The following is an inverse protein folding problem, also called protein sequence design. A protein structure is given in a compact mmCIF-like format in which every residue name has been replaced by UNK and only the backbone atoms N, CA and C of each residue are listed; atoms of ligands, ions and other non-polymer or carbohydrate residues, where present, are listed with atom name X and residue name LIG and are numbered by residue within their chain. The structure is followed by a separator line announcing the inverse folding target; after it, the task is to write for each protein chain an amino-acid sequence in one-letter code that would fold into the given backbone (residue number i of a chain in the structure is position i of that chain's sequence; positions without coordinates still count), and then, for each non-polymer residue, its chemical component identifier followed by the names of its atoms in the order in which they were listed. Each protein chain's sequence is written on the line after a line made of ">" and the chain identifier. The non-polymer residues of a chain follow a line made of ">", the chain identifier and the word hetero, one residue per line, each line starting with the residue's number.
data_IF_513468468861
#
_entry.id   IF_513468468861
#
_cell.length_a   1.000
_cell.length_b   1.000
_cell.length_c   1.000
_cell.angle_alpha   90.00
_cell.angle_beta   90.00
_cell.angle_gamma   90.00
#
_symmetry.space_group_name_H-M   'P 1'
#
loop_
_entity.id
_entity.type
_entity.pdbx_description
1 polymer ?
#
# COMPACT_ATOMS: atom_id res chain seq x y z
N UNK A 1 5.81 -17.49 -6.91
CA UNK A 1 6.09 -16.90 -8.02
C UNK A 1 6.94 -17.30 -8.86
N UNK A 2 6.59 -16.83 -10.45
CA UNK A 2 6.83 -17.69 -11.58
C UNK A 2 8.13 -17.14 -12.73
N UNK A 3 8.45 -17.58 -12.94
CA UNK A 3 9.58 -17.54 -14.11
C UNK A 3 9.54 -17.70 -15.45
N UNK A 4 8.81 -16.93 -16.51
CA UNK A 4 8.74 -17.40 -17.34
C UNK A 4 9.71 -17.54 -18.63
N UNK A 5 9.52 -18.81 -19.17
CA UNK A 5 10.90 -19.29 -20.21
C UNK A 5 12.16 -18.70 -19.47
N UNK A 6 12.97 -18.07 -20.24
CA UNK A 6 14.65 -18.27 -19.19
C UNK A 6 14.55 -17.26 -18.45
N UNK A 7 13.51 -16.06 -18.13
CA UNK A 7 13.34 -15.25 -17.42
C UNK A 7 14.33 -13.56 -18.00
N UNK A 8 14.65 -13.91 -18.65
CA UNK A 8 15.75 -12.97 -18.89
C UNK A 8 15.23 -11.69 -20.12
N UNK A 9 14.35 -11.68 -20.22
CA UNK A 9 13.32 -10.90 -20.88
C UNK A 9 12.86 -9.55 -20.06
N UNK A 10 13.31 -8.11 -20.77
CA UNK A 10 12.83 -7.35 -19.42
C UNK A 10 11.67 -6.57 -19.42
N UNK A 11 11.18 -6.25 -18.20
CA UNK A 11 9.99 -6.40 -17.55
C UNK A 11 10.17 -4.53 -17.37
N UNK A 12 9.57 -3.57 -18.09
CA UNK A 12 9.25 -2.53 -17.85
C UNK A 12 8.23 -2.15 -16.64
N UNK A 13 7.93 -1.78 -15.47
CA UNK A 13 7.49 -1.56 -14.35
C UNK A 13 7.72 -0.15 -13.91
N UNK A 14 6.76 -0.10 -12.95
CA UNK A 14 6.97 1.63 -12.47
C UNK A 14 5.71 1.62 -11.16
N UNK A 15 5.94 2.34 -10.03
CA UNK A 15 5.04 1.79 -8.62
C UNK A 15 3.92 2.57 -9.11
N UNK A 16 2.85 2.69 -8.37
CA UNK A 16 1.67 3.08 -8.72
C UNK A 16 1.68 4.59 -8.02
N UNK A 17 2.76 4.44 -6.97
CA UNK A 17 2.81 6.06 -6.12
C UNK A 17 3.47 7.09 -7.40
N UNK A 18 4.87 6.45 -7.51
CA UNK A 18 5.15 7.39 -9.01
C UNK A 18 4.43 7.66 -9.90
N UNK A 19 3.47 6.54 -10.55
CA UNK A 19 2.70 6.39 -11.37
C UNK A 19 1.96 7.69 -11.49
N UNK A 20 0.91 8.14 -10.40
CA UNK A 20 0.36 8.95 -9.76
C UNK A 20 0.90 10.66 -10.03
N UNK A 21 2.64 10.31 -9.63
CA UNK A 21 2.80 11.52 -9.19
C UNK A 21 3.40 12.17 -10.86
N UNK A 22 3.90 10.70 -11.27
CA UNK A 22 4.11 11.74 -13.12
C UNK A 22 3.13 12.49 -13.59
N UNK A 23 2.07 12.00 -13.32
CA UNK A 23 0.37 12.27 -13.92
C UNK A 23 0.48 13.43 -13.36
N UNK A 24 0.56 13.83 -12.04
CA UNK A 24 0.70 15.10 -11.64
C UNK A 24 1.59 16.22 -12.00
N UNK A 25 2.85 15.59 -11.97
CA UNK A 25 4.17 16.30 -12.49
C UNK A 25 3.94 16.76 -14.04
N UNK A 26 3.57 15.79 -15.09
CA UNK A 26 3.31 16.32 -16.55
C UNK A 26 2.14 17.24 -16.72
N UNK A 27 1.07 17.00 -15.95
CA UNK A 27 0.20 17.94 -16.26
C UNK A 27 0.31 19.69 -15.29
N UNK A 28 1.49 19.69 -14.66
CA UNK A 28 2.04 21.08 -14.04
C UNK A 28 2.90 21.65 -15.01
N UNK A 29 3.94 20.55 -15.50
CA UNK A 29 4.79 21.24 -16.38
C UNK A 29 4.43 21.14 -17.92
N UNK A 30 4.32 22.66 -18.48
CA UNK A 30 3.89 22.92 -19.53
C UNK A 30 5.17 22.82 -20.72
N UNK A 31 5.79 22.48 -20.28
CA UNK A 31 6.90 22.00 -21.68
C UNK A 31 7.12 20.90 -21.86
N UNK A 32 6.49 19.93 -20.91
CA UNK A 32 6.16 18.37 -21.39
C UNK A 32 5.21 18.53 -22.27
N UNK A 33 5.56 17.56 -23.64
CA UNK A 33 4.95 17.49 -24.93
C UNK A 33 4.99 16.19 -25.52
N UNK A 34 4.34 15.63 -26.46
CA UNK A 34 4.04 14.81 -27.04
C UNK A 34 4.14 12.96 -25.85
N UNK A 35 4.82 12.46 -27.07
CA UNK A 35 4.73 11.22 -25.67
C UNK A 35 5.64 11.36 -24.64
N UNK A 36 5.36 10.46 -23.66
CA UNK A 36 6.08 10.04 -22.18
C UNK A 36 6.19 8.79 -21.51
N UNK A 37 7.11 8.00 -21.70
CA UNK A 37 7.31 7.01 -20.93
C UNK A 37 7.12 6.97 -19.27
N UNK A 38 6.03 6.04 -18.96
CA UNK A 38 5.85 6.42 -17.83
C UNK A 38 6.19 4.98 -17.10
N UNK A 39 7.42 5.07 -16.89
CA UNK A 39 8.07 3.79 -16.73
C UNK A 39 9.24 3.77 -15.50
N UNK A 40 9.51 3.09 -14.80
CA UNK A 40 11.33 3.30 -13.67
C UNK A 40 12.44 3.31 -14.56
N UNK A 41 13.23 4.19 -13.86
CA UNK A 41 14.76 4.00 -14.48
C UNK A 41 15.47 2.69 -14.39
N UNK A 42 14.88 1.90 -13.44
CA UNK A 42 15.31 0.59 -13.27
C UNK A 42 15.07 -0.52 -14.58
N UNK A 43 15.98 -1.02 -14.96
CA UNK A 43 15.92 -2.32 -16.36
C UNK A 43 15.86 -3.60 -15.56
N UNK A 44 15.40 -4.15 -14.63
CA UNK A 44 15.11 -5.25 -14.71
C UNK A 44 14.44 -6.34 -15.67
N UNK A 45 15.25 -7.68 -15.35
CA UNK A 45 14.47 -8.53 -15.95
C UNK A 45 13.27 -9.23 -15.40
N UNK A 46 12.26 -10.07 -16.01
CA UNK A 46 11.49 -11.02 -15.17
C UNK A 46 11.78 -12.07 -13.90
N UNK A 47 12.54 -12.32 -14.12
CA UNK A 47 13.49 -13.07 -13.36
C UNK A 47 13.96 -12.73 -11.90
N UNK A 48 14.71 -11.60 -11.77
CA UNK A 48 14.72 -10.33 -11.18
C UNK A 48 13.29 -9.92 -10.13
N UNK A 49 12.62 -9.67 -11.22
CA UNK A 49 11.28 -9.79 -10.30
C UNK A 49 10.62 -10.57 -9.69
N UNK A 50 10.48 -11.70 -10.59
CA UNK A 50 10.11 -12.92 -9.85
C UNK A 50 10.64 -13.11 -8.56
N UNK A 51 12.42 -13.12 -8.28
CA UNK A 51 13.01 -13.56 -7.07
C UNK A 51 12.81 -12.30 -6.65
N UNK A 52 12.46 -11.08 -6.46
CA UNK A 52 12.65 -9.80 -5.20
C UNK A 52 11.30 -10.09 -4.64
N UNK A 53 10.43 -10.22 -5.42
CA UNK A 53 8.79 -10.74 -4.70
C UNK A 53 8.91 -11.65 -4.18
N UNK A 54 9.35 -12.96 -4.80
CA UNK A 54 9.42 -14.20 -3.54
C UNK A 54 10.35 -13.77 -2.62
N UNK A 55 11.39 -13.07 -2.57
CA UNK A 55 11.95 -12.39 -1.15
C UNK A 55 10.89 -11.89 -0.42
N UNK A 56 10.18 -10.98 -0.88
CA UNK A 56 9.27 -9.84 -0.26
C UNK A 56 8.13 -10.69 0.17
N UNK A 57 7.60 -12.02 -0.25
CA UNK A 57 6.15 -12.56 0.05
C UNK A 57 6.49 -13.96 0.92
N UNK A 58 8.09 -14.01 1.18
CA UNK A 58 9.20 -15.16 1.76
C UNK A 58 8.06 -16.48 0.91
N UNK A 59 8.15 -16.15 0.17
CA UNK A 59 7.78 -17.46 -1.06
C UNK A 59 9.11 -18.53 -1.15
N UNK A 60 9.30 -19.60 -0.64
CA UNK A 60 10.17 -20.31 -1.02
C UNK A 60 10.26 -21.53 -2.40
N UNK A 61 9.54 -21.17 -3.08
CA UNK A 61 9.69 -21.87 -4.20
C UNK A 61 9.36 -21.04 -5.82
N UNK A 62 10.10 -21.12 -6.42
CA UNK A 62 10.06 -20.56 -7.71
C UNK A 62 9.96 -20.99 -8.58
N UNK A 63 8.80 -21.24 -9.49
CA UNK A 63 8.21 -22.50 -10.26
C UNK A 63 8.79 -21.88 -11.91
N UNK A 64 9.99 -22.49 -12.77
CA UNK A 64 10.03 -21.94 -13.91
C UNK A 64 8.52 -22.48 -14.66
N UNK A 65 8.58 -21.83 -15.71
CA UNK A 65 7.31 -22.08 -16.49
C UNK A 65 7.76 -21.87 -18.13
N UNK A 66 7.59 -23.14 -18.84
CA UNK A 66 8.45 -23.12 -20.07
C UNK A 66 7.16 -22.12 -20.84
N UNK A 67 7.83 -21.42 -21.82
CA UNK A 67 7.26 -20.38 -22.88
C UNK A 67 6.32 -20.87 -23.71
N UNK A 68 6.47 -22.13 -24.01
CA UNK A 68 5.28 -23.29 -24.39
C UNK A 68 3.89 -23.33 -24.02
N UNK A 69 3.72 -23.28 -23.06
CA UNK A 69 2.04 -23.26 -22.36
C UNK A 69 1.80 -21.67 -22.51
N UNK A 70 2.57 -20.60 -22.29
CA UNK A 70 2.27 -19.04 -22.70
C UNK A 70 1.44 -18.87 -24.37
N UNK A 71 2.20 -19.45 -25.04
CA UNK A 71 2.00 -19.33 -26.33
C UNK A 71 0.67 -20.60 -26.92
N UNK A 72 0.46 -21.47 -25.86
CA UNK A 72 -0.59 -22.54 -26.04
C UNK A 72 -2.04 -21.54 -25.32
N UNK A 73 -1.78 -20.82 -24.51
CA UNK A 73 -3.23 -20.26 -23.94
C UNK A 73 -3.17 -18.38 -24.50
N UNK A 74 -2.10 -17.95 -24.52
CA UNK A 74 -2.39 -16.40 -25.27
C UNK A 74 -2.23 -16.44 -26.62
N UNK A 75 -1.59 -17.31 -27.26
CA UNK A 75 -1.09 -17.16 -29.05
C UNK A 75 -0.51 -16.18 -29.74
N UNK A 76 -0.29 -15.65 -30.43
CA UNK A 76 0.68 -14.14 -30.83
C UNK A 76 0.73 -13.19 -29.47
N UNK A 77 -0.15 -13.55 -28.76
CA UNK A 77 -0.30 -12.34 -27.31
C UNK A 77 0.85 -12.85 -26.25
N UNK A 78 1.36 -14.19 -26.20
CA UNK A 78 2.35 -14.92 -25.58
C UNK A 78 3.69 -13.85 -25.99
N UNK A 79 3.98 -12.84 -27.21
CA UNK A 79 4.84 -12.41 -27.37
C UNK A 79 5.45 -11.16 -26.59
N UNK A 80 4.24 -10.68 -25.94
CA UNK A 80 4.56 -9.58 -24.45
C UNK A 80 5.13 -10.20 -23.58
N UNK A 81 4.87 -10.89 -22.97
CA UNK A 81 5.25 -11.62 -21.66
C UNK A 81 6.47 -12.20 -22.42
N UNK A 82 7.06 -12.83 -22.86
CA UNK A 82 7.71 -14.23 -23.70
C UNK A 82 8.96 -13.03 -24.14
N UNK A 83 8.94 -12.16 -24.78
CA UNK A 83 10.16 -11.22 -25.58
C UNK A 83 10.59 -9.59 -24.61
N UNK A 84 9.63 -9.57 -23.77
CA UNK A 84 10.05 -8.07 -23.65
C UNK A 84 9.85 -7.17 -24.25
N UNK A 85 10.16 -5.67 -22.94
CA UNK A 85 10.37 -4.72 -24.18
C UNK A 85 11.42 -3.90 -23.36
N UNK A 86 12.21 -2.82 -23.74
CA UNK A 86 13.50 -2.08 -23.30
C UNK A 86 12.57 -0.49 -23.07
N UNK A 87 12.05 -0.25 -21.97
CA UNK A 87 11.69 1.55 -22.17
C UNK A 87 12.33 2.09 -21.32
N UNK A 88 13.05 3.07 -21.40
CA UNK A 88 13.90 4.40 -20.72
C UNK A 88 12.40 5.66 -20.43
N UNK A 89 12.64 6.34 -19.29
CA UNK A 89 11.71 6.72 -19.02
C UNK A 89 12.25 8.80 -19.25
N UNK A 90 13.19 8.85 -20.30
CA UNK A 90 14.69 9.76 -20.40
C UNK A 90 13.66 11.10 -20.54
N UNK A 91 12.29 11.51 -21.10
CA UNK A 91 11.59 12.45 -21.07
C UNK A 91 11.16 13.04 -19.25
N UNK A 92 10.90 12.07 -18.38
CA UNK A 92 10.71 12.65 -17.15
C UNK A 92 11.82 12.35 -16.60
N UNK A 93 12.98 11.69 -16.87
CA UNK A 93 14.48 12.18 -16.39
C UNK A 93 15.09 13.69 -16.47
N UNK A 94 15.08 14.21 -17.87
CA UNK A 94 15.57 15.12 -18.25
C UNK A 94 14.82 16.12 -18.09
N UNK A 95 13.95 15.90 -17.59
CA UNK A 95 12.14 17.41 -17.15
C UNK A 95 12.82 17.67 -15.60
N UNK A 96 13.35 16.74 -14.71
CA UNK A 96 14.16 17.01 -13.41
C UNK A 96 12.92 15.91 -12.74
N UNK A 97 12.36 15.15 -13.22
CA UNK A 97 11.59 14.33 -12.47
C UNK A 97 12.23 13.46 -11.23
N UNK A 98 11.86 12.96 -10.29
CA UNK A 98 12.58 12.56 -8.92
C UNK A 98 11.68 11.61 -8.76
N UNK A 99 12.05 9.99 -8.89
CA UNK A 99 11.35 8.93 -8.52
C UNK A 99 11.78 8.58 -7.05
N UNK A 100 10.08 8.76 -6.43
CA UNK A 100 10.68 7.58 -5.00
C UNK A 100 10.87 6.53 -4.90
N UNK A 101 10.14 5.62 -5.60
CA UNK A 101 10.83 4.08 -6.09
C UNK A 101 11.65 3.76 -7.45
N UNK A 102 12.40 4.20 -7.51
CA UNK A 102 13.61 4.16 -8.63
C UNK A 102 13.72 2.91 -9.10
N UNK A 103 14.19 1.80 -7.83
CA UNK A 103 14.59 0.49 -8.14
C UNK A 103 13.65 -0.31 -7.63
N UNK A 104 13.21 -1.50 -8.02
CA UNK A 104 12.05 -2.77 -7.41
C UNK A 104 12.58 -2.87 -6.47
N UNK A 105 14.04 -3.31 -5.39
CA UNK A 105 14.75 -3.15 -4.26
C UNK A 105 14.30 -2.14 -3.47
N UNK A 106 14.07 -0.91 -3.97
CA UNK A 106 13.74 0.03 -2.72
C UNK A 106 12.09 -0.15 -2.89
N UNK A 107 10.84 -0.63 -4.04
CA UNK A 107 10.00 -0.65 -3.54
C UNK A 107 9.15 -1.83 -2.60
N UNK A 108 10.28 -3.07 -2.87
CA UNK A 108 9.96 -3.63 -1.86
C UNK A 108 10.57 -4.13 -0.70
N UNK A 109 11.89 -2.71 -0.28
CA UNK A 109 12.42 -2.96 0.91
C UNK A 109 11.39 -1.97 1.60
N UNK A 110 10.18 -1.15 1.01
CA UNK A 110 8.89 -1.08 1.79
C UNK A 110 8.17 -1.46 2.82
N UNK A 111 9.25 -1.62 4.25
CA UNK A 111 8.51 -1.98 5.22
C UNK A 111 9.14 -1.74 6.87
N UNK A 112 9.10 -0.52 6.98
CA UNK A 112 9.37 -0.36 8.43
C UNK A 112 7.65 -0.43 9.11
N UNK A 113 7.60 -1.46 9.28
CA UNK A 113 6.25 -1.74 9.94
C UNK A 113 6.80 -1.41 11.67
N UNK A 114 7.74 -0.54 11.73
CA UNK A 114 7.73 -0.11 13.16
C UNK A 114 6.41 0.73 13.85
N UNK A 115 6.02 0.57 14.97
CA UNK A 115 5.05 1.13 15.24
C UNK A 115 5.40 1.97 16.78
N UNK A 116 4.40 2.88 16.81
CA UNK A 116 4.46 4.25 17.82
C UNK A 116 5.06 3.40 19.50
N UNK A 117 5.98 3.75 19.95
CA UNK A 117 6.28 3.29 20.86
C UNK A 117 5.65 2.88 22.85
N UNK A 118 4.80 4.21 22.17
CA UNK A 118 3.76 3.95 23.55
C UNK A 118 2.09 4.51 22.82
N UNK A 119 1.24 4.17 23.46
CA UNK A 119 0.39 4.02 23.12
C UNK A 119 -0.75 4.25 24.23
N UNK A 120 -1.43 5.07 24.56
CA UNK A 120 -2.58 5.24 25.80
C UNK A 120 -4.16 4.66 24.64
N UNK A 121 -4.48 3.89 25.24
CA UNK A 121 -5.76 2.82 24.72
C UNK A 121 -6.93 3.58 24.45
N UNK A 122 -7.16 4.40 25.94
CA UNK A 122 -8.18 4.96 26.06
C UNK A 122 -8.46 6.31 25.61
N UNK A 123 -7.16 7.09 25.20
CA UNK A 123 -7.48 8.24 24.10
C UNK A 123 -7.52 8.48 22.79
N UNK A 124 -6.93 6.89 22.20
CA UNK A 124 -7.40 5.99 20.87
C UNK A 124 -8.60 5.67 20.84
N UNK A 125 -9.48 5.68 21.81
CA UNK A 125 -11.04 5.22 21.38
C UNK A 125 -12.03 6.36 20.86
N UNK A 126 -12.93 6.34 20.47
CA UNK A 126 -14.05 7.33 20.29
C UNK A 126 -13.60 6.92 18.32
N UNK A 127 -14.21 8.13 17.45
CA UNK A 127 -14.58 7.92 16.56
C UNK A 127 -13.38 8.70 15.88
N UNK A 128 -13.20 7.73 14.59
CA UNK A 128 -12.17 8.08 13.37
C UNK A 128 -13.06 8.47 12.29
N UNK A 129 -12.44 9.12 11.58
CA UNK A 129 -12.59 9.91 9.98
C UNK A 129 -11.45 8.64 9.12
N UNK A 130 -11.98 7.97 7.95
CA UNK A 130 -11.09 8.02 6.92
C UNK A 130 -10.76 8.73 5.96
N UNK A 131 -9.89 9.28 6.09
CA UNK A 131 -9.02 10.69 4.92
C UNK A 131 -8.62 10.03 3.99
N UNK A 132 -8.01 9.00 3.88
CA UNK A 132 -7.46 8.22 2.65
C UNK A 132 -7.20 6.56 2.61
N UNK A 133 -7.11 5.86 2.07
CA UNK A 133 -6.81 4.26 2.57
C UNK A 133 -6.02 3.98 0.51
N UNK A 134 -5.27 3.18 1.45
CA UNK A 134 -4.87 1.85 -0.26
C UNK A 134 -6.27 1.23 -0.81
N UNK A 135 -6.66 1.05 -1.61
CA UNK A 135 -7.68 0.76 -2.16
C UNK A 135 -7.46 -1.16 -2.08
N UNK A 136 -8.70 -1.63 -0.79
CA UNK A 136 -8.82 -2.98 -0.83
C UNK A 136 -10.30 -3.58 -1.10
N UNK A 137 -10.38 -5.01 -1.25
CA UNK A 137 -11.61 -5.58 -1.74
C UNK A 137 -12.63 -5.42 -0.76
N UNK A 138 -12.23 -5.28 0.56
CA UNK A 138 -13.30 -4.94 1.97
C UNK A 138 -13.72 -3.35 1.83
N UNK A 139 -13.45 -2.69 1.44
CA UNK A 139 -13.54 -1.31 1.34
C UNK A 139 -13.73 -0.36 0.23
N UNK A 140 -13.77 -1.25 -1.19
CA UNK A 140 -14.01 -0.88 -2.21
C UNK A 140 -15.25 -0.42 -2.54
N UNK A 141 -15.10 1.18 -3.43
CA UNK A 141 -16.47 1.84 -3.59
C UNK A 141 -17.13 2.42 -1.94
N UNK A 142 -16.38 2.40 -1.53
CA UNK A 142 -16.75 3.20 0.16
C UNK A 142 -16.53 4.03 0.39
N UNK A 143 -17.55 5.43 0.74
CA UNK A 143 -17.60 6.30 0.92
C UNK A 143 -17.54 6.76 2.43
N UNK A 144 -17.25 8.20 2.80
CA UNK A 144 -17.73 8.56 4.16
C UNK A 144 -17.46 7.45 5.41
N UNK A 145 -16.48 6.66 5.08
CA UNK A 145 -15.90 5.40 6.04
C UNK A 145 -15.64 5.93 7.26
N UNK A 146 -15.66 5.74 8.93
CA UNK A 146 -15.89 5.76 9.90
C UNK A 146 -15.28 4.75 10.63
N UNK A 147 -14.17 4.36 11.58
CA UNK A 147 -14.17 3.51 12.79
C UNK A 147 -14.36 4.12 14.04
N UNK A 148 -15.08 3.85 14.66
CA UNK A 148 -15.23 3.93 15.91
C UNK A 148 -15.04 2.63 17.25
N UNK A 149 -13.68 3.31 17.94
CA UNK A 149 -13.22 2.21 18.74
C UNK A 149 -13.73 2.14 20.31
N UNK A 150 -14.47 1.48 20.87
CA UNK A 150 -14.50 1.12 22.34
C UNK A 150 -14.10 0.17 23.10
N UNK A 151 -13.51 0.82 24.25
CA UNK A 151 -12.77 -0.21 25.42
C UNK A 151 -13.71 -0.88 26.08
N UNK A 152 -13.56 -2.07 26.28
CA UNK A 152 -14.66 -3.07 26.95
C UNK A 152 -14.73 -3.72 28.38
N UNK A 153 -15.10 -3.42 29.53
CA UNK A 153 -14.86 -3.70 30.88
C UNK A 153 -13.82 -4.81 30.48
N UNK A 154 -13.65 -6.30 29.67
CA UNK A 154 -12.84 -7.48 29.80
C UNK A 154 -11.22 -6.49 28.83
N UNK A 155 -11.20 -5.63 28.65
CA UNK A 155 -10.39 -4.68 28.32
C UNK A 155 -10.03 -5.06 26.60
N UNK A 156 -10.66 -5.86 26.41
CA UNK A 156 -11.00 -5.62 24.42
C UNK A 156 -11.50 -4.58 23.85
N UNK A 157 -11.70 -4.39 22.76
CA UNK A 157 -11.73 -2.91 21.99
C UNK A 157 -13.01 -4.01 21.03
N UNK A 158 -14.16 -2.97 21.17
CA UNK A 158 -15.09 -3.29 20.10
C UNK A 158 -15.03 -2.09 19.14
N UNK A 159 -15.12 -2.34 17.78
CA UNK A 159 -14.53 -1.72 16.55
C UNK A 159 -15.61 -1.60 15.51
N UNK A 160 -16.76 -0.43 15.32
CA UNK A 160 -17.36 -0.57 14.38
C UNK A 160 -17.17 0.36 13.21
N UNK A 161 -17.40 -0.32 11.69
CA UNK A 161 -16.60 0.33 10.90
C UNK A 161 -18.05 0.74 10.42
N UNK A 162 -18.47 2.03 9.70
CA UNK A 162 -19.38 2.22 9.08
C UNK A 162 -18.69 2.89 7.87
N UNK A 163 -20.22 2.97 6.62
CA UNK A 163 -19.78 4.29 6.06
C UNK A 163 -20.76 3.64 4.39
N UNK A 164 -20.52 4.53 3.18
CA UNK A 164 -21.78 3.91 2.55
C UNK A 164 -21.01 3.48 1.12
N UNK A 165 -21.78 2.36 0.68
CA UNK A 165 -21.91 1.94 -0.67
C UNK A 165 -22.65 1.78 -1.61
N UNK A 166 -22.48 2.97 -3.06
CA UNK A 166 -23.63 2.57 -3.82
C UNK A 166 -24.64 3.79 -2.61
N UNK A 167 -24.39 4.51 -2.19
CA UNK A 167 -25.79 5.38 -1.35
C UNK A 167 -26.44 4.50 -0.16
N UNK A 168 -25.69 3.35 0.01
CA UNK A 168 -26.32 2.73 0.85
C UNK A 168 -25.56 2.61 2.19
N UNK A 169 -26.03 2.75 3.08
CA UNK A 169 -25.40 2.91 4.44
C UNK A 169 -24.69 1.54 5.49
N UNK A 170 -23.86 1.08 5.25
CA UNK A 170 -22.87 -0.38 5.43
C UNK A 170 -22.16 -0.20 6.98
N UNK A 171 -22.59 -1.17 7.50
CA UNK A 171 -22.25 -0.91 9.35
C UNK A 171 -21.24 -2.81 9.38
N UNK A 172 -20.15 -2.88 9.78
CA UNK A 172 -19.50 -3.94 9.90
C UNK A 172 -18.99 -3.84 12.00
N UNK A 173 -19.41 -4.62 12.60
CA UNK A 173 -19.23 -4.53 14.18
C UNK A 173 -17.94 -5.94 14.01
N UNK A 174 -16.64 -5.44 14.70
CA UNK A 174 -15.33 -6.27 14.78
C UNK A 174 -14.45 -6.03 16.06
N UNK A 175 -14.41 -6.66 16.86
CA UNK A 175 -12.94 -6.65 18.11
C UNK A 175 -12.01 -6.35 17.81
N UNK A 176 -11.33 -5.89 18.46
CA UNK A 176 -9.93 -5.34 18.69
C UNK A 176 -9.21 -6.57 20.33
N UNK A 177 -7.76 -6.32 19.88
CA UNK A 177 -6.56 -6.92 20.89
C UNK A 177 -5.58 -6.34 20.97
N UNK A 178 -5.00 -6.05 21.92
CA UNK A 178 -3.53 -5.57 22.66
C UNK A 178 -2.75 -6.78 22.46
N UNK A 179 -2.08 -7.57 21.63
CA UNK A 179 -1.71 -8.71 22.01
C UNK A 179 -0.14 -8.65 23.13
N UNK A 180 0.85 -7.89 22.88
CA UNK A 180 1.46 -7.34 23.49
C UNK A 180 2.07 -5.50 23.74
N UNK A 181 1.01 -5.16 24.81
CA UNK A 181 0.80 -3.90 25.08
C UNK A 181 2.26 -3.86 25.95
N UNK A 182 3.22 -4.00 26.51
CA UNK A 182 4.29 -3.85 27.06
C UNK A 182 5.58 -3.58 26.05
N UNK A 183 5.77 -4.68 24.94
CA UNK A 183 6.76 -4.11 24.20
C UNK A 183 6.36 -4.03 22.83
N UNK A 184 5.47 -4.13 22.45
CA UNK A 184 4.55 -3.85 21.14
C UNK A 184 3.38 -2.96 21.12
N UNK A 185 3.46 -1.69 21.98
CA UNK A 185 1.91 -0.96 21.93
C UNK A 185 1.13 -0.94 21.18
N UNK A 186 1.39 -0.27 19.41
CA UNK A 186 1.22 0.09 18.48
C UNK A 186 0.94 -1.09 17.95
N UNK A 187 0.91 -2.30 18.05
CA UNK A 187 0.64 -3.14 17.61
C UNK A 187 -1.10 -4.02 17.78
N UNK A 188 -1.52 -4.04 17.05
CA UNK A 188 -3.19 -4.85 17.65
C UNK A 188 -3.57 -5.75 16.82
N UNK A 189 -4.28 -6.40 16.90
CA UNK A 189 -4.93 -7.42 16.26
C UNK A 189 -6.51 -6.69 15.48
N UNK A 190 -6.72 -6.99 14.39
CA UNK A 190 -8.17 -6.81 14.72
C UNK A 190 -9.13 -7.97 13.76
N UNK A 191 -10.23 -8.05 14.58
CA UNK A 191 -11.25 -8.94 13.84
C UNK A 191 -12.83 -8.88 13.62
N UNK A 192 -12.97 -8.99 12.15
CA UNK A 192 -14.57 -8.36 12.06
C UNK A 192 -15.25 -10.07 11.50
N UNK A 193 -14.31 -11.33 11.21
CA UNK A 193 -15.61 -12.76 11.23
C UNK A 193 -15.07 -13.56 12.05
N UNK A 194 -15.69 -13.78 12.96
CA UNK A 194 -15.15 -15.29 13.89
C UNK A 194 -13.93 -14.95 14.83
N UNK A 195 -12.96 -15.66 14.32
CA UNK A 195 -12.14 -15.18 15.26
C UNK A 195 -10.08 -15.30 14.22
N UNK A 196 -10.54 -14.83 13.06
CA UNK A 196 -9.57 -14.72 12.27
C UNK A 196 -8.99 -12.87 12.33
N UNK A 197 -8.15 -13.06 12.97
CA UNK A 197 -7.59 -11.51 13.47
C UNK A 197 -6.63 -11.05 12.39
N UNK A 198 -6.81 -9.82 11.71
CA UNK A 198 -5.98 -9.61 10.83
C UNK A 198 -4.86 -8.62 11.94
N UNK A 199 -3.86 -7.96 11.28
CA UNK A 199 -2.98 -6.71 11.79
C UNK A 199 -3.38 -5.88 11.56
N UNK A 200 -3.50 -4.59 12.69
CA UNK A 200 -3.63 -3.62 12.53
C UNK A 200 -2.48 -2.99 13.30
N UNK A 201 -1.41 -1.99 12.45
CA UNK A 201 -0.16 -1.79 13.52
C UNK A 201 -0.84 -0.17 13.24
N UNK A 202 -0.27 0.74 14.09
CA UNK A 202 -0.60 2.25 14.53
C UNK A 202 0.80 2.56 14.25
N UNK A 203 1.37 3.36 12.75
CA UNK A 203 2.51 3.26 12.30
C UNK A 203 2.83 4.66 13.03
N UNK A 204 1.69 5.58 12.57
CA UNK A 204 2.36 7.06 12.89
C UNK A 204 1.04 7.58 13.65
N UNK A 205 1.00 8.15 15.11
CA UNK A 205 0.35 8.50 15.48
C UNK A 205 0.63 10.00 16.49
N UNK A 206 -0.58 11.71 16.14
CA UNK A 206 -0.14 12.28 16.57
C UNK A 206 -0.41 12.49 18.21
N UNK A 207 0.39 13.49 18.81
CA UNK A 207 0.96 12.96 20.65
C UNK A 207 -0.34 13.88 21.06
N UNK A 208 -0.97 14.61 20.06
CA UNK A 208 -2.42 14.95 20.52
C UNK A 208 -3.91 13.71 20.29
N UNK A 209 -3.63 12.82 19.77
CA UNK A 209 -4.70 11.92 18.93
C UNK A 209 -5.44 12.28 17.99
N UNK A 210 -4.98 13.47 17.22
CA UNK A 210 -5.94 13.95 16.37
C UNK A 210 -5.55 13.36 14.39
N UNK A 211 -4.82 12.49 14.44
CA UNK A 211 -4.50 11.96 13.24
C UNK A 211 -3.55 10.71 13.78
N UNK A 212 -3.65 9.61 12.57
CA UNK A 212 -3.01 8.19 12.61
C UNK A 212 -2.91 7.61 10.94
N UNK A 213 -1.42 6.73 11.11
CA UNK A 213 -0.90 6.21 9.81
C UNK A 213 -1.77 4.55 10.49
N UNK A 214 -2.25 4.29 9.89
CA UNK A 214 -2.02 2.53 10.20
C UNK A 214 -2.31 1.57 9.09
N UNK A 215 -1.16 0.64 9.70
CA UNK A 215 -0.36 -0.19 8.46
C UNK A 215 -1.59 -1.90 8.66
N UNK A 216 -0.20 -2.66 8.21
CA UNK A 216 -0.78 -4.09 8.93
C UNK A 216 1.10 -4.50 8.66
N UNK A 217 1.36 -5.87 8.60
CA UNK A 217 2.40 -6.60 8.54
C UNK A 217 2.63 -7.00 6.89
N UNK A 218 1.90 -5.95 6.38
CA UNK A 218 2.30 -6.12 5.10
C UNK A 218 1.91 -5.05 4.45
N UNK A 219 2.60 -4.28 3.24
CA UNK A 219 2.59 -3.13 2.28
C UNK A 219 0.81 -2.81 1.54
N UNK A 220 -0.48 -3.81 1.57
CA UNK A 220 -1.25 -4.10 0.79
C UNK A 220 -2.44 -3.26 1.58
N UNK A 221 -2.08 -2.65 2.70
CA UNK A 221 -3.07 -2.07 3.68
C UNK A 221 -2.41 -1.28 4.40
N UNK A 222 -3.27 0.38 3.98
CA UNK A 222 -2.50 1.51 4.88
C UNK A 222 -3.96 2.28 4.72
N UNK A 223 -3.76 3.32 5.58
CA UNK A 223 -5.02 3.82 6.25
C UNK A 223 -4.68 5.36 7.11
N UNK A 224 -5.35 6.55 6.46
CA UNK A 224 -4.72 7.80 7.44
C UNK A 224 -6.08 7.89 7.93
N UNK A 225 -6.31 7.92 9.22
CA UNK A 225 -7.30 8.42 10.19
C UNK A 225 -7.20 9.61 10.56
N UNK A 226 -8.17 10.54 10.73
CA UNK A 226 -8.63 11.72 11.98
C UNK A 226 -9.60 11.97 12.68
N UNK A 227 -9.70 12.83 13.96
CA UNK A 227 -10.74 12.80 14.53
C UNK A 227 -11.51 13.69 13.65
N UNK A 228 -10.95 14.74 12.37
CA UNK A 228 -11.87 15.38 11.86
C UNK A 228 -12.00 15.04 10.50
N UNK A 229 -12.99 15.36 9.75
CA UNK A 229 -13.33 14.93 8.80
C UNK A 229 -12.28 15.77 7.62
N UNK A 230 -12.10 16.92 7.37
CA UNK A 230 -11.06 17.22 6.95
C UNK A 230 -9.51 17.27 7.40
N UNK A 231 -8.81 17.03 7.09
CA UNK A 231 -7.35 17.01 7.12
C UNK A 231 -6.53 18.09 7.02
N UNK A 232 -6.10 19.14 7.29
CA UNK A 232 -5.16 20.70 7.19
C UNK A 232 -4.51 20.45 6.29
N UNK A 233 -4.20 21.00 5.01
CA UNK A 233 -3.30 20.22 4.14
C UNK A 233 -1.75 20.29 4.77
N UNK A 234 -1.31 21.09 5.54
CA UNK A 234 0.59 20.89 5.93
C UNK A 234 0.63 19.70 6.93
N UNK A 235 -0.60 18.76 7.47
CA UNK A 235 -0.90 17.85 8.21
C UNK A 235 -0.86 16.54 6.99
N UNK A 236 -1.13 16.49 5.90
CA UNK A 236 -1.46 15.55 4.83
C UNK A 236 -0.26 15.67 4.43
N UNK A 237 0.52 16.63 3.96
CA UNK A 237 1.83 16.57 3.32
C UNK A 237 2.49 16.23 4.24
N UNK A 238 3.07 16.24 5.50
CA UNK A 238 3.83 15.61 6.59
C UNK A 238 3.58 14.12 6.80
N UNK A 239 1.88 13.68 7.22
CA UNK A 239 2.21 12.30 7.18
C UNK A 239 2.45 11.70 5.57
N UNK A 240 1.86 12.11 4.49
CA UNK A 240 2.45 11.37 3.02
C UNK A 240 4.53 11.95 3.03
N UNK A 241 4.95 12.97 3.29
CA UNK A 241 6.15 12.89 3.77
C UNK A 241 7.20 11.60 4.60
N UNK A 242 6.39 11.48 5.67
CA UNK A 242 6.63 10.31 7.15
C UNK A 242 6.06 8.97 5.92
N UNK A 243 5.05 8.65 5.48
CA UNK A 243 4.29 7.39 4.86
C UNK A 243 5.52 7.07 3.91
N UNK A 244 6.30 7.84 2.88
CA UNK A 244 7.38 7.82 2.29
C UNK A 244 8.65 7.61 2.30
N UNK A 245 8.87 8.32 3.47
CA UNK A 245 10.20 7.77 4.20
C UNK A 245 10.10 6.68 4.82
N UNK A 246 9.35 5.85 5.03
CA UNK A 246 8.71 4.28 5.96
C UNK A 246 9.36 3.15 4.20
N UNK A 247 9.47 4.29 3.54
CA UNK A 247 9.41 3.27 1.89
C UNK A 247 8.23 3.37 0.94
#
# INVERSE_FOLDING_TARGET
>A
SVVVGSGQQRFPWISLFDLCRSFGYIIRNRQMRGVVNLVSPDLITQKQLAHTLARADKIRWIIPLPEFFFRLKFGEGASFVTKGQTVHPTKLLESGFTYVYPTIEKLMNITDHHTVPELDVKRYMGRWYEIARYENHFERGMTDVTATYTLLPDGKIRVENEGYKGGVHKKATGRAKQPDPKNNPGKLKVAFFLWFYADYYILELDADYQYAVIGSSTDKYLWILSRERNLPEAVREDLLGKITERG
#
